data_IF_167607241583
#
_entry.id   IF_167607241583
#
_cell.length_a   1.000
_cell.length_b   1.000
_cell.length_c   1.000
_cell.angle_alpha   90.00
_cell.angle_beta   90.00
_cell.angle_gamma   90.00
#
_symmetry.space_group_name_H-M   'P 1'
#
loop_
_entity.id
_entity.type
_entity.pdbx_description
1 polymer ?
#
# COMPACT_ATOMS: atom_id res chain seq x y z
N UNK A 1 19.57 20.11 15.52
CA UNK A 1 18.39 19.63 16.68
C UNK A 1 17.76 20.68 17.02
N UNK A 2 16.34 20.53 16.70
CA UNK A 2 15.54 21.66 17.54
C UNK A 2 15.11 21.45 19.35
N UNK A 3 15.42 22.08 19.98
CA UNK A 3 15.14 21.59 21.30
C UNK A 3 13.65 22.25 21.32
N UNK A 4 12.54 21.73 21.51
CA UNK A 4 10.79 21.85 21.83
C UNK A 4 10.83 21.96 23.33
N UNK A 5 11.54 21.92 24.16
CA UNK A 5 11.29 22.56 25.72
C UNK A 5 10.70 21.11 26.72
N UNK A 6 9.91 19.98 26.13
CA UNK A 6 9.44 18.75 27.02
C UNK A 6 7.85 19.76 27.62
N UNK A 7 7.46 18.44 28.09
CA UNK A 7 6.16 18.65 28.86
C UNK A 7 6.61 19.90 30.42
N UNK A 8 5.29 20.43 30.38
CA UNK A 8 4.65 20.27 32.16
C UNK A 8 3.38 20.49 31.29
N UNK A 9 1.72 19.55 32.28
CA UNK A 9 0.48 19.42 32.12
C UNK A 9 0.03 21.26 32.42
N UNK A 10 0.01 22.37 32.44
CA UNK A 10 -0.76 23.40 33.16
C UNK A 10 -0.82 24.30 32.29
N UNK A 11 0.15 25.47 31.25
CA UNK A 11 -0.15 26.72 30.71
C UNK A 11 0.82 27.58 30.05
N UNK A 12 1.37 26.72 29.20
CA UNK A 12 2.30 27.12 28.15
C UNK A 12 2.88 26.16 27.00
N UNK A 13 2.57 26.76 25.94
CA UNK A 13 2.88 26.05 24.22
C UNK A 13 4.41 25.47 24.42
N UNK A 14 4.91 23.95 24.93
CA UNK A 14 6.11 23.35 24.64
C UNK A 14 5.68 21.86 24.23
N UNK A 15 6.76 21.25 22.90
CA UNK A 15 6.42 20.35 22.47
C UNK A 15 6.21 18.90 23.49
N UNK A 16 5.44 18.22 23.37
CA UNK A 16 5.27 16.97 23.93
C UNK A 16 6.62 16.01 24.25
N UNK A 17 8.11 16.44 23.42
CA UNK A 17 9.57 15.69 23.66
C UNK A 17 9.85 16.59 23.39
N UNK A 18 11.08 17.32 23.99
CA UNK A 18 12.47 17.70 24.25
C UNK A 18 12.97 17.69 23.09
N UNK A 19 13.35 17.19 22.12
CA UNK A 19 14.31 17.07 21.06
C UNK A 19 13.37 16.64 19.82
N UNK A 20 14.27 16.88 18.81
CA UNK A 20 13.87 16.26 17.45
C UNK A 20 15.23 16.62 16.56
N UNK A 21 15.64 15.48 16.37
CA UNK A 21 16.82 15.53 15.32
C UNK A 21 16.19 15.32 13.98
N UNK A 22 16.60 16.63 13.37
CA UNK A 22 16.15 16.65 11.86
C UNK A 22 17.16 15.82 10.86
N UNK A 23 16.97 14.86 10.53
CA UNK A 23 18.07 13.93 9.43
C UNK A 23 17.21 14.51 8.32
N UNK A 24 16.70 15.09 7.56
CA UNK A 24 16.04 15.12 6.40
C UNK A 24 14.82 13.32 6.00
N UNK A 25 14.59 12.73 4.80
CA UNK A 25 14.12 12.30 4.59
C UNK A 25 15.01 10.87 5.13
N UNK A 26 14.00 9.56 5.64
CA UNK A 26 14.71 8.01 5.79
C UNK A 26 15.21 7.32 4.50
N UNK A 27 15.95 6.82 4.44
CA UNK A 27 16.07 6.49 2.97
C UNK A 27 16.00 5.33 2.49
N UNK A 28 14.96 4.36 3.34
CA UNK A 28 14.02 3.25 2.61
C UNK A 28 12.71 3.47 3.23
N UNK A 29 12.47 4.47 4.13
CA UNK A 29 10.64 4.61 4.62
C UNK A 29 9.98 4.04 5.19
N UNK A 30 10.03 2.63 5.36
CA UNK A 30 9.75 1.59 5.98
C UNK A 30 10.85 1.04 7.24
N UNK A 31 9.99 0.07 7.96
CA UNK A 31 10.82 -0.11 9.36
C UNK A 31 11.62 -1.61 8.80
N UNK A 32 12.61 -2.04 9.98
CA UNK A 32 13.13 -2.88 9.76
C UNK A 32 12.58 -4.12 9.78
N UNK A 33 13.36 -5.08 8.89
CA UNK A 33 12.74 -6.55 8.71
C UNK A 33 13.17 -6.75 10.12
N UNK A 34 12.37 -7.79 10.39
CA UNK A 34 12.83 -8.96 11.88
C UNK A 34 12.55 -10.44 11.20
N UNK A 35 13.50 -10.80 12.05
CA UNK A 35 13.67 -12.68 11.55
C UNK A 35 14.01 -13.39 13.24
N UNK A 36 12.81 -15.02 13.10
CA UNK A 36 13.04 -15.36 14.11
C UNK A 36 14.22 -16.50 13.37
N UNK A 37 15.44 -16.61 14.37
CA UNK A 37 16.47 -17.78 13.81
C UNK A 37 16.46 -18.90 14.60
N UNK A 38 15.90 -18.69 16.01
CA UNK A 38 16.45 -18.95 17.45
C UNK A 38 15.26 -20.18 17.39
N UNK A 39 13.39 -20.08 17.77
CA UNK A 39 12.77 -20.82 18.36
C UNK A 39 12.11 -21.69 17.23
N UNK A 40 13.31 -22.43 15.96
CA UNK A 40 12.59 -23.36 15.14
C UNK A 40 14.41 -23.72 14.74
N UNK A 41 14.64 -24.89 15.14
CA UNK A 41 15.83 -25.21 14.58
C UNK A 41 15.81 -25.54 13.09
N UNK A 42 16.88 -25.11 12.43
CA UNK A 42 17.11 -25.21 10.87
C UNK A 42 15.97 -24.62 9.94
N UNK A 43 15.12 -23.29 10.55
CA UNK A 43 14.36 -22.09 10.14
C UNK A 43 14.77 -20.66 10.60
N UNK A 44 15.32 -19.84 9.61
CA UNK A 44 14.85 -18.60 9.50
C UNK A 44 13.79 -18.07 9.06
N UNK A 45 12.68 -17.71 10.20
CA UNK A 45 11.51 -17.01 9.84
C UNK A 45 11.35 -15.71 9.81
N UNK A 46 11.34 -15.11 8.70
CA UNK A 46 10.82 -13.83 8.55
C UNK A 46 9.73 -13.17 9.31
N UNK A 47 9.49 -12.23 10.28
CA UNK A 47 8.42 -12.06 10.91
C UNK A 47 7.95 -10.82 10.79
N UNK A 48 8.76 -10.03 10.32
CA UNK A 48 8.19 -8.78 9.57
C UNK A 48 9.06 -7.95 8.50
N UNK A 49 8.59 -8.50 7.25
CA UNK A 49 9.01 -7.90 5.91
C UNK A 49 9.55 -6.20 6.40
N UNK A 50 10.99 -5.86 6.18
CA UNK A 50 10.93 -4.53 5.56
C UNK A 50 12.26 -4.26 5.09
N UNK A 51 12.98 -3.56 5.35
CA UNK A 51 14.03 -2.52 4.86
C UNK A 51 15.20 -3.81 4.06
N UNK A 52 15.34 -4.75 4.70
CA UNK A 52 16.08 -5.83 4.27
C UNK A 52 14.97 -7.11 3.68
N UNK A 53 15.42 -7.17 2.04
CA UNK A 53 14.14 -7.88 1.48
C UNK A 53 14.23 -9.54 1.98
N UNK A 54 13.51 -10.23 1.75
CA UNK A 54 13.52 -11.81 1.46
C UNK A 54 14.75 -12.36 1.02
N UNK A 55 14.27 -11.54 -0.72
CA UNK A 55 15.90 -12.38 -1.61
C UNK A 55 17.14 -11.50 -1.19
N UNK A 56 17.48 -10.60 -0.47
CA UNK A 56 18.90 -10.32 -0.11
C UNK A 56 19.21 -11.56 1.45
N UNK A 57 18.14 -11.62 1.87
CA UNK A 57 17.93 -12.59 2.79
C UNK A 57 18.72 -13.94 2.39
N UNK A 58 18.09 -14.34 1.31
CA UNK A 58 18.08 -15.67 0.56
C UNK A 58 19.53 -15.64 0.21
N UNK A 59 20.05 -14.48 -0.61
CA UNK A 59 21.36 -14.81 -1.31
C UNK A 59 22.45 -14.37 -0.36
N UNK A 60 22.45 -13.71 0.57
CA UNK A 60 23.36 -13.82 2.00
C UNK A 60 23.36 -15.50 2.34
N UNK A 61 22.38 -16.07 2.62
CA UNK A 61 22.40 -17.67 3.14
C UNK A 61 23.32 -18.50 2.24
N UNK A 62 22.43 -18.21 0.64
CA UNK A 62 23.11 -18.73 -0.49
C UNK A 62 24.76 -18.51 -0.66
N UNK A 63 24.91 -17.44 -0.32
CA UNK A 63 26.30 -16.92 -0.63
C UNK A 63 27.24 -17.89 0.36
N UNK A 64 26.57 -17.89 1.36
CA UNK A 64 27.34 -18.30 2.67
C UNK A 64 26.89 -20.12 2.74
N UNK A 65 26.68 -20.90 1.56
CA UNK A 65 26.04 -22.37 1.44
C UNK A 65 24.88 -22.62 2.91
N UNK A 66 24.40 -21.78 3.00
CA UNK A 66 23.33 -22.04 4.58
C UNK A 66 21.83 -22.00 4.07
N UNK A 67 22.11 -21.88 2.51
CA UNK A 67 20.53 -22.02 1.93
C UNK A 67 19.81 -23.15 1.54
N UNK A 68 18.62 -23.88 1.87
CA UNK A 68 17.94 -24.89 1.36
C UNK A 68 17.35 -24.40 0.71
N UNK A 69 17.50 -25.04 -1.05
CA UNK A 69 16.68 -24.98 -1.88
C UNK A 69 15.49 -26.27 -1.60
N UNK A 70 14.24 -26.45 -2.05
CA UNK A 70 13.56 -26.75 -1.31
C UNK A 70 13.03 -28.49 -1.62
N UNK A 71 12.22 -29.23 -1.22
CA UNK A 71 11.27 -30.27 -1.61
C UNK A 71 12.25 -31.54 -1.71
N UNK A 72 12.95 -32.69 -1.24
CA UNK A 72 13.00 -34.02 -1.01
C UNK A 72 12.41 -34.77 -0.32
N UNK A 73 11.08 -34.94 -0.63
CA UNK A 73 11.13 -36.13 0.42
C UNK A 73 11.05 -37.75 -0.03
N UNK A 74 11.96 -38.13 0.32
CA UNK A 74 12.48 -39.70 0.18
C UNK A 74 13.26 -40.11 1.06
N UNK A 75 12.81 -40.37 2.61
CA UNK A 75 13.59 -41.56 2.70
C UNK A 75 15.56 -41.15 2.89
N UNK A 76 16.10 -40.02 2.62
CA UNK A 76 17.58 -40.06 2.78
C UNK A 76 17.34 -38.63 3.75
N UNK A 77 18.69 -38.92 5.02
CA UNK A 77 18.72 -38.52 6.56
C UNK A 77 20.36 -37.50 5.35
N UNK A 78 19.85 -36.31 4.94
CA UNK A 78 20.93 -35.43 4.43
C UNK A 78 21.51 -35.13 5.92
N UNK A 79 22.86 -34.87 6.77
CA UNK A 79 23.60 -34.14 7.34
C UNK A 79 24.23 -32.52 6.86
N UNK A 80 23.02 -32.14 6.84
CA UNK A 80 23.68 -30.82 5.70
C UNK A 80 22.96 -29.77 7.38
N UNK A 81 23.98 -28.65 7.60
CA UNK A 81 23.61 -27.32 8.56
C UNK A 81 22.94 -26.28 7.74
N UNK A 82 22.14 -26.56 6.89
CA UNK A 82 21.58 -25.13 6.13
C UNK A 82 19.81 -25.07 7.06
N UNK A 83 19.58 -23.96 6.01
CA UNK A 83 18.59 -23.18 7.04
C UNK A 83 17.07 -23.19 6.06
N UNK A 84 16.26 -23.08 6.34
CA UNK A 84 15.14 -23.07 5.45
C UNK A 84 14.51 -21.24 5.54
N UNK A 85 14.62 -20.57 4.41
CA UNK A 85 13.62 -19.15 5.10
C UNK A 85 12.32 -19.92 4.43
N UNK A 86 11.53 -18.61 5.95
CA UNK A 86 10.23 -18.28 5.50
C UNK A 86 9.73 -17.60 6.18
N UNK A 87 8.51 -17.09 5.53
CA UNK A 87 7.96 -15.93 5.64
C UNK A 87 6.57 -15.99 6.43
N UNK A 88 6.78 -15.23 7.19
CA UNK A 88 5.31 -15.16 8.39
C UNK A 88 3.74 -14.42 7.47
N UNK A 89 3.24 -15.50 7.62
CA UNK A 89 1.83 -15.44 7.00
C UNK A 89 1.60 -15.98 5.05
N UNK A 90 2.87 -16.17 4.69
CA UNK A 90 3.00 -16.72 3.24
C UNK A 90 3.14 -18.14 3.05
N UNK A 91 4.09 -18.26 4.00
CA UNK A 91 5.17 -19.63 4.21
C UNK A 91 4.75 -20.63 5.32
N UNK A 92 4.16 -19.96 6.47
CA UNK A 92 3.49 -19.90 7.73
C UNK A 92 2.44 -19.44 7.77
N UNK A 93 1.21 -20.06 8.21
CA UNK A 93 0.22 -19.89 8.54
C UNK A 93 -0.08 -19.28 9.61
N UNK A 94 -1.13 -17.76 9.47
CA UNK A 94 -1.30 -17.17 10.77
C UNK A 94 -1.53 -17.61 11.98
N UNK A 95 -1.02 -17.67 12.97
CA UNK A 95 -1.35 -17.75 14.11
C UNK A 95 -1.81 -16.91 15.14
N UNK A 96 -3.52 -17.04 15.58
CA UNK A 96 -3.92 -16.06 16.13
C UNK A 96 -3.45 -15.86 17.54
N UNK A 97 -2.65 -16.82 17.97
CA UNK A 97 -1.85 -16.76 19.72
C UNK A 97 -0.44 -16.05 19.49
N UNK A 98 0.02 -16.26 18.21
CA UNK A 98 1.33 -15.05 18.15
C UNK A 98 0.73 -13.60 17.87
N UNK A 99 -0.37 -13.35 17.54
CA UNK A 99 -0.94 -12.06 17.15
C UNK A 99 -1.59 -11.38 17.99
N UNK A 100 -2.11 -12.19 19.09
CA UNK A 100 -2.64 -11.73 20.39
C UNK A 100 -1.46 -11.70 21.39
N UNK A 101 -0.01 -11.91 21.09
CA UNK A 101 0.85 -12.03 22.08
C UNK A 101 2.15 -11.74 21.13
N UNK A 102 2.14 -10.62 20.45
CA UNK A 102 3.36 -10.47 19.30
C UNK A 102 4.87 -10.31 19.91
N UNK A 103 5.50 -11.47 19.50
CA UNK A 103 6.94 -10.97 20.18
C UNK A 103 7.69 -9.69 19.39
N UNK A 104 7.11 -9.37 18.24
CA UNK A 104 7.73 -8.10 17.15
C UNK A 104 6.61 -6.88 17.61
N UNK A 105 7.16 -5.70 17.46
CA UNK A 105 6.13 -4.50 17.34
C UNK A 105 5.95 -4.89 15.81
N UNK A 106 4.16 -4.05 15.33
CA UNK A 106 3.96 -4.01 13.88
C UNK A 106 2.86 -5.10 13.89
N UNK A 107 3.03 -6.70 14.54
CA UNK A 107 2.43 -7.68 14.39
C UNK A 107 0.81 -7.49 14.97
N UNK A 108 0.36 -7.17 15.75
CA UNK A 108 -1.14 -7.37 16.53
C UNK A 108 -1.89 -5.74 16.31
N UNK A 109 -1.16 -4.28 16.31
CA UNK A 109 -2.02 -3.26 16.28
C UNK A 109 -1.84 -2.99 14.84
N UNK A 110 -3.03 -1.99 14.38
CA UNK A 110 -3.32 -1.44 13.22
C UNK A 110 -2.29 -0.12 13.18
N UNK A 111 -0.91 -0.16 13.13
CA UNK A 111 0.25 0.84 13.14
C UNK A 111 -0.04 1.86 11.81
N UNK A 112 -0.58 2.76 12.14
CA UNK A 112 -0.17 3.54 10.41
C UNK A 112 -1.23 3.74 9.83
N UNK A 113 -2.52 3.35 10.93
CA UNK A 113 -3.47 3.35 9.70
C UNK A 113 -4.39 5.34 10.09
N UNK A 114 -4.42 5.46 8.69
CA UNK A 114 -5.48 6.75 8.24
C UNK A 114 -6.40 7.25 9.31
N UNK A 115 -7.16 8.12 9.65
CA UNK A 115 -8.36 8.52 10.29
C UNK A 115 -9.63 8.14 8.23
N UNK A 116 -9.60 8.48 7.54
CA UNK A 116 -10.09 8.27 6.54
C UNK A 116 -9.37 6.56 6.12
N UNK A 117 -11.43 5.93 5.73
CA UNK A 117 -10.82 4.40 5.12
C UNK A 117 -10.04 4.37 3.95
N UNK A 118 -9.08 3.60 4.25
CA UNK A 118 -8.04 2.99 2.86
C UNK A 118 -8.59 1.90 2.24
N UNK A 119 -8.59 2.37 1.03
CA UNK A 119 -8.98 0.99 0.09
C UNK A 119 -8.09 0.37 -0.90
N UNK A 120 -7.50 -0.49 -0.84
CA UNK A 120 -6.26 -1.47 -1.44
C UNK A 120 -7.61 -1.61 -3.19
N UNK A 121 -6.99 -1.22 -4.03
CA UNK A 121 -7.65 -1.48 -5.29
C UNK A 121 -6.47 -2.16 -6.26
N UNK A 122 -6.62 -4.00 -6.60
CA UNK A 122 -6.26 -4.79 -6.90
C UNK A 122 -6.50 -4.73 -8.10
N UNK A 123 -5.46 -4.40 -8.91
CA UNK A 123 -5.87 -4.32 -10.78
C UNK A 123 -5.78 -5.78 -11.56
N UNK A 124 -7.26 -5.68 -12.20
CA UNK A 124 -7.24 -6.97 -13.34
C UNK A 124 -7.01 -6.76 -14.47
N UNK A 125 -6.53 -6.96 -15.27
CA UNK A 125 -6.21 -7.33 -16.96
C UNK A 125 -6.93 -7.58 -17.32
N UNK A 126 -8.12 -7.48 -18.23
CA UNK A 126 -8.55 -8.30 -19.27
C UNK A 126 -8.02 -8.70 -20.15
N UNK A 127 -7.74 -10.20 -19.91
CA UNK A 127 -7.42 -10.94 -21.60
C UNK A 127 -8.49 -11.03 -22.38
N UNK A 128 -7.83 -10.22 -23.29
CA UNK A 128 -8.14 -10.37 -24.84
C UNK A 128 -8.58 -11.51 -25.04
N UNK A 129 -9.22 -11.66 -26.11
CA UNK A 129 -9.79 -13.36 -26.54
C UNK A 129 -8.40 -14.06 -26.91
N UNK A 130 -7.89 -15.04 -25.97
CA UNK A 130 -6.60 -15.82 -26.65
C UNK A 130 -6.81 -16.76 -25.57
N UNK A 131 -7.52 -18.23 -25.62
CA UNK A 131 -7.72 -19.29 -24.85
C UNK A 131 -6.13 -20.19 -24.51
N UNK A 132 -5.95 -20.16 -23.64
CA UNK A 132 -4.67 -20.83 -23.13
C UNK A 132 -3.21 -20.33 -23.02
N UNK A 133 -3.51 -19.24 -21.47
CA UNK A 133 -2.28 -18.90 -20.90
C UNK A 133 -2.83 -18.69 -19.40
N UNK A 134 -3.11 -18.88 -18.38
CA UNK A 134 -3.56 -18.66 -17.10
C UNK A 134 -2.32 -17.65 -16.44
N UNK A 135 -2.36 -16.25 -17.09
CA UNK A 135 -1.86 -14.87 -16.45
C UNK A 135 -3.18 -14.54 -15.50
N UNK A 136 -3.29 -15.36 -14.50
CA UNK A 136 -4.57 -14.61 -13.35
C UNK A 136 -3.79 -13.50 -12.74
N UNK A 137 -3.59 -12.79 -12.77
CA UNK A 137 -2.68 -11.26 -12.13
C UNK A 137 -2.96 -12.09 -10.84
N UNK A 138 -1.89 -12.52 -9.82
CA UNK A 138 -1.22 -12.76 -8.65
C UNK A 138 -2.18 -12.02 -7.50
N UNK A 139 -2.78 -11.59 -6.80
CA UNK A 139 -3.27 -11.02 -5.57
C UNK A 139 -1.59 -10.79 -5.03
N UNK A 140 -1.44 -9.88 -4.51
CA UNK A 140 -0.36 -9.96 -3.25
C UNK A 140 -0.64 -10.74 -2.38
N UNK A 141 -0.03 -11.69 -2.03
CA UNK A 141 -0.75 -12.47 -0.94
C UNK A 141 -0.74 -11.84 0.63
N UNK A 142 -0.09 -10.93 0.58
CA UNK A 142 -0.21 -9.67 2.19
C UNK A 142 -1.32 -8.93 2.01
N UNK A 143 -2.59 -8.63 0.78
CA UNK A 143 -3.37 -8.41 0.72
C UNK A 143 -4.78 -8.67 1.79
N UNK A 144 -5.25 -7.67 2.28
CA UNK A 144 -6.95 -8.54 2.74
C UNK A 144 -7.12 -9.40 1.95
N UNK A 145 -8.03 -10.34 2.18
CA UNK A 145 -8.85 -11.20 1.61
C UNK A 145 -10.05 -10.49 0.35
N UNK A 146 -9.86 -10.75 -0.48
CA UNK A 146 -10.42 -10.26 -1.56
C UNK A 146 -12.78 -10.58 -1.47
N UNK A 147 -13.55 -9.79 -1.65
CA UNK A 147 -14.70 -10.66 -1.73
C UNK A 147 -14.99 -10.75 -3.68
N UNK A 148 -14.45 -12.14 -3.32
CA UNK A 148 -14.69 -12.73 -4.85
C UNK A 148 -15.75 -13.03 -5.03
N UNK A 149 -16.92 -12.67 -4.41
CA UNK A 149 -18.54 -12.82 -5.13
C UNK A 149 -18.71 -11.29 -5.76
N UNK A 150 -17.71 -10.07 -5.71
CA UNK A 150 -17.84 -8.81 -6.58
C UNK A 150 -16.73 -8.73 -7.48
N UNK A 151 -17.92 -8.41 -9.01
CA UNK A 151 -16.58 -8.67 -10.40
C UNK A 151 -16.71 -7.33 -10.04
N UNK A 152 -14.82 -7.55 -10.87
CA UNK A 152 -13.76 -6.16 -10.78
C UNK A 152 -14.96 -5.14 -11.16
N UNK A 153 -14.87 -4.06 -10.84
CA UNK A 153 -15.56 -2.44 -11.10
C UNK A 153 -14.22 -1.80 -11.71
N UNK A 154 -14.77 -0.21 -12.48
CA UNK A 154 -14.75 0.68 -12.89
C UNK A 154 -13.85 1.35 -11.00
N UNK A 155 -12.68 2.00 -11.00
CA UNK A 155 -11.94 2.86 -10.59
C UNK A 155 -13.25 4.16 -10.43
N UNK A 156 -13.45 4.46 -11.42
CA UNK A 156 -14.53 6.14 -11.52
C UNK A 156 -15.71 5.51 -10.82
N UNK A 157 -16.51 4.06 -11.34
CA UNK A 157 -17.47 3.62 -11.01
C UNK A 157 -17.40 3.68 -8.89
N UNK A 158 -16.74 3.10 -8.66
CA UNK A 158 -16.00 2.58 -7.55
C UNK A 158 -15.94 3.73 -6.69
N UNK A 159 -15.75 4.50 -7.05
CA UNK A 159 -15.42 5.94 -5.92
C UNK A 159 -17.15 6.65 -5.74
N UNK A 160 -17.44 6.99 -7.09
CA UNK A 160 -19.00 7.26 -7.13
C UNK A 160 -19.34 6.51 -5.93
N UNK A 161 -19.61 5.21 -5.70
CA UNK A 161 -20.76 4.50 -5.36
C UNK A 161 -20.41 5.04 -3.69
N UNK A 162 -18.87 4.89 -3.57
CA UNK A 162 -18.38 4.96 -2.14
C UNK A 162 -18.58 6.80 -1.57
N UNK A 163 -18.37 7.66 -2.42
CA UNK A 163 -19.14 9.26 -2.40
C UNK A 163 -20.66 9.01 -2.25
N UNK A 164 -21.63 8.28 -2.47
CA UNK A 164 -23.06 8.54 -2.18
C UNK A 164 -23.19 7.70 -1.34
N UNK A 165 -22.36 6.92 -0.93
CA UNK A 165 -22.42 6.19 1.07
C UNK A 165 -22.23 7.18 1.78
N UNK A 166 -21.21 7.91 1.31
CA UNK A 166 -20.54 9.16 2.56
C UNK A 166 -21.85 9.96 3.22
N UNK A 167 -22.94 10.11 2.49
CA UNK A 167 -24.50 10.46 2.74
C UNK A 167 -24.33 12.14 3.37
N UNK A 168 -23.18 13.19 2.67
CA UNK A 168 -22.98 14.20 2.59
C UNK A 168 -22.90 15.11 1.52
N UNK A 169 -24.29 15.09 1.10
CA UNK A 169 -24.94 15.89 -0.24
C UNK A 169 -24.09 17.38 -0.13
N UNK A 170 -23.81 17.71 0.19
CA UNK A 170 -23.70 19.13 -0.20
C UNK A 170 -21.55 19.77 -0.08
N UNK A 171 -21.03 18.80 0.53
CA UNK A 171 -19.32 18.97 0.44
C UNK A 171 -18.87 18.21 -0.77
N UNK A 172 -17.92 18.74 -1.05
CA UNK A 172 -16.64 17.71 -2.38
C UNK A 172 -16.20 16.78 -1.05
N UNK A 173 -16.56 15.86 -2.17
CA UNK A 173 -15.92 14.33 -1.75
C UNK A 173 -14.92 14.41 -2.47
N UNK A 174 -13.24 14.36 -1.28
CA UNK A 174 -12.15 14.28 -1.78
C UNK A 174 -11.98 12.67 -1.49
N UNK A 175 -10.74 12.22 -2.52
CA UNK A 175 -10.46 11.11 -2.94
C UNK A 175 -8.66 10.99 -2.88
N UNK A 176 -8.15 10.81 -2.16
CA UNK A 176 -6.79 10.65 -1.93
C UNK A 176 -6.30 9.41 -2.89
N UNK A 177 -5.64 9.33 -3.88
CA UNK A 177 -5.28 8.21 -5.13
C UNK A 177 -4.06 8.11 -4.88
N UNK A 178 -3.41 6.76 -4.13
CA UNK A 178 -1.89 7.16 -3.92
C UNK A 178 -1.70 5.28 -4.90
N UNK A 179 -0.95 5.53 -6.38
CA UNK A 179 -0.73 4.88 -7.26
C UNK A 179 0.66 5.06 -8.26
N UNK A 180 1.43 4.11 -8.60
CA UNK A 180 2.64 4.34 -9.55
C UNK A 180 2.19 4.96 -10.76
N UNK A 181 3.28 6.07 -10.87
CA UNK A 181 3.20 6.68 -12.19
C UNK A 181 3.23 5.97 -13.60
N UNK A 182 2.74 5.80 -14.43
CA UNK A 182 1.96 5.24 -15.39
C UNK A 182 1.09 4.74 -16.13
N UNK A 183 0.85 4.16 -17.05
CA UNK A 183 -0.64 3.27 -17.37
C UNK A 183 -1.10 2.26 -16.28
N UNK A 184 -2.40 2.82 -15.49
CA UNK A 184 -2.73 1.87 -14.89
C UNK A 184 -3.65 2.44 -14.47
N UNK A 185 -3.96 2.79 -12.61
CA UNK A 185 -5.25 3.39 -11.89
C UNK A 185 -5.73 4.68 -12.69
N UNK A 186 -4.66 5.29 -13.18
CA UNK A 186 -5.17 6.63 -13.77
C UNK A 186 -5.73 6.63 -14.82
N UNK A 187 -5.66 5.59 -15.37
CA UNK A 187 -6.17 5.23 -17.00
C UNK A 187 -7.39 5.83 -16.80
N UNK A 188 -8.58 5.05 -16.28
CA UNK A 188 -9.75 4.74 -15.85
C UNK A 188 -10.48 6.09 -15.15
N UNK A 189 -9.69 7.39 -14.77
CA UNK A 189 -10.33 8.29 -13.94
C UNK A 189 -9.83 9.52 -14.78
N UNK A 190 -8.99 9.58 -15.60
CA UNK A 190 -8.47 10.93 -16.67
C UNK A 190 -9.07 10.73 -17.89
N UNK A 191 -9.93 12.09 -17.87
CA UNK A 191 -10.50 12.70 -19.57
C UNK A 191 -9.21 13.43 -20.31
N UNK A 192 -9.86 13.46 -21.54
CA UNK A 192 -8.34 14.06 -22.38
C UNK A 192 -8.34 15.50 -22.02
N UNK A 193 -8.81 16.29 -21.40
CA UNK A 193 -8.67 18.03 -21.04
C UNK A 193 -7.08 17.50 -19.96
N UNK A 194 -6.93 16.52 -19.57
CA UNK A 194 -5.82 16.53 -18.15
C UNK A 194 -5.03 16.62 -18.49
N UNK A 195 -4.57 17.75 -19.70
CA UNK A 195 -2.88 17.55 -20.07
C UNK A 195 -2.00 17.95 -18.78
N UNK A 196 -2.29 18.92 -17.59
CA UNK A 196 -1.24 18.39 -16.61
C UNK A 196 -1.30 17.61 -15.51
N UNK A 197 -1.98 16.63 -15.30
CA UNK A 197 -1.97 15.37 -14.64
C UNK A 197 -0.98 14.39 -15.36
N UNK A 198 -1.79 14.39 -16.69
CA UNK A 198 -1.09 13.87 -17.65
C UNK A 198 0.65 14.00 -17.74
N UNK A 199 1.11 15.49 -17.59
CA UNK A 199 2.63 15.83 -17.91
C UNK A 199 3.26 15.03 -16.54
N UNK A 200 2.25 15.27 -15.30
CA UNK A 200 3.14 14.88 -13.22
C UNK A 200 3.22 13.25 -13.96
N UNK A 201 1.91 12.66 -14.33
CA UNK A 201 2.46 10.58 -15.08
C UNK A 201 3.94 10.61 -15.66
N UNK A 202 3.74 11.33 -16.52
CA UNK A 202 5.02 11.35 -17.40
C UNK A 202 6.32 11.45 -16.99
N UNK A 203 6.03 12.23 -16.14
CA UNK A 203 7.68 12.75 -15.34
C UNK A 203 8.11 11.64 -14.71
N UNK A 204 7.32 10.73 -14.06
CA UNK A 204 7.54 9.64 -13.99
C UNK A 204 8.43 9.21 -12.09
N UNK A 205 9.39 8.84 -12.20
CA UNK A 205 10.41 8.83 -10.90
C UNK A 205 10.53 10.17 -10.08
N UNK A 206 10.69 11.07 -11.06
CA UNK A 206 11.26 12.49 -10.83
C UNK A 206 10.30 13.28 -10.41
N UNK A 207 8.65 12.81 -10.81
CA UNK A 207 7.49 13.66 -10.17
C UNK A 207 7.79 13.72 -8.68
N UNK A 208 6.87 15.06 -8.65
CA UNK A 208 6.44 15.32 -7.40
C UNK A 208 5.87 14.67 -6.55
N UNK A 209 6.05 14.22 -5.18
CA UNK A 209 4.87 13.34 -4.97
C UNK A 209 3.60 13.73 -4.60
N UNK A 210 3.06 14.91 -4.13
CA UNK A 210 1.81 15.20 -4.50
C UNK A 210 1.68 15.74 -5.75
N UNK A 211 0.58 15.27 -6.90
CA UNK A 211 -0.14 15.90 -7.86
C UNK A 211 -0.65 16.59 -7.87
N UNK A 212 -1.22 17.10 -8.95
CA UNK A 212 -2.11 18.29 -9.12
C UNK A 212 -3.44 17.88 -8.88
N UNK A 213 -4.27 18.11 -7.90
CA UNK A 213 -5.71 17.68 -8.15
C UNK A 213 -6.73 17.93 -9.40
N UNK A 214 -7.45 16.79 -9.45
CA UNK A 214 -8.75 17.24 -10.46
C UNK A 214 -9.90 16.97 -9.99
N UNK A 215 -10.91 17.03 -11.37
CA UNK A 215 -12.09 16.75 -10.44
C UNK A 215 -12.75 15.65 -11.38
N UNK A 216 -13.25 14.38 -10.94
CA UNK A 216 -13.55 13.40 -11.60
C UNK A 216 -14.47 13.63 -12.40
N UNK A 217 -14.09 13.47 -13.83
CA UNK A 217 -15.50 14.11 -15.04
C UNK A 217 -16.92 13.17 -14.72
N UNK A 218 -17.92 14.02 -14.51
CA UNK A 218 -18.83 13.60 -14.98
C UNK A 218 -19.57 12.49 -15.72
N UNK A 219 -18.79 12.40 -17.32
CA UNK A 219 -19.06 12.20 -18.06
C UNK A 219 -20.19 11.12 -18.60
N UNK A 220 -21.61 11.54 -19.07
CA UNK A 220 -21.83 10.87 -20.64
C UNK A 220 -21.46 9.59 -20.57
N UNK A 221 -22.31 8.87 -19.86
CA UNK A 221 -23.28 7.33 -20.42
C UNK A 221 -24.47 7.02 -19.84
N UNK A 222 -25.33 8.20 -19.93
CA UNK A 222 -26.78 8.03 -19.14
C UNK A 222 -27.39 7.05 -20.32
N UNK A 223 -27.32 6.03 -19.67
CA UNK A 223 -28.40 4.72 -20.10
C UNK A 223 -29.32 5.11 -18.67
N UNK A 224 -30.57 4.78 -19.78
CA UNK A 224 -32.04 5.86 -18.72
C UNK A 224 -32.64 4.67 -17.98
N UNK A 225 -31.19 4.29 -16.90
CA UNK A 225 -31.88 2.99 -15.80
C UNK A 225 -31.52 3.56 -13.92
N UNK A 226 -30.58 4.62 -13.94
CA UNK A 226 -29.99 5.30 -12.52
C UNK A 226 -29.95 6.96 -12.34
N UNK A 227 -31.04 7.28 -12.23
CA UNK A 227 -31.35 8.53 -12.30
C UNK A 227 -30.57 9.35 -11.00
N UNK A 228 -30.08 8.64 -10.18
CA UNK A 228 -30.47 8.68 -8.21
C UNK A 228 -28.65 9.16 -8.10
N UNK A 229 -27.49 9.43 -9.12
CA UNK A 229 -26.22 9.44 -8.95
C UNK A 229 -26.67 11.13 -8.19
N UNK A 230 -26.27 11.07 -6.78
CA UNK A 230 -26.25 12.93 -6.21
C UNK A 230 -24.62 13.36 -7.24
N UNK A 231 -25.57 14.96 -7.37
CA UNK A 231 -24.33 16.06 -7.86
C UNK A 231 -23.31 16.56 -6.68
N UNK A 232 -22.69 15.21 -6.47
CA UNK A 232 -21.68 15.64 -5.34
C UNK A 232 -20.45 16.09 -5.96
N UNK A 233 -19.87 17.33 -5.93
CA UNK A 233 -18.25 17.16 -6.51
C UNK A 233 -17.54 16.31 -5.62
N UNK A 234 -16.92 15.28 -6.49
CA UNK A 234 -15.80 14.31 -6.25
C UNK A 234 -14.64 15.03 -6.65
N UNK A 235 -13.44 15.23 -6.05
CA UNK A 235 -12.43 16.02 -6.08
C UNK A 235 -11.12 14.58 -6.11
N UNK A 236 -10.24 14.44 -6.89
CA UNK A 236 -9.08 13.34 -6.96
C UNK A 236 -8.18 14.17 -6.44
N UNK A 237 -7.38 13.76 -5.41
CA UNK A 237 -5.78 14.48 -5.06
C UNK A 237 -4.62 13.62 -5.12
N UNK A 238 -4.08 13.24 -6.15
CA UNK A 238 -3.09 12.27 -6.61
C UNK A 238 -1.97 12.50 -5.82
N UNK A 239 -1.21 10.80 -5.52
CA UNK A 239 0.16 11.00 -4.96
C UNK A 239 0.87 9.62 -5.43
N UNK A 240 2.60 9.92 -5.99
CA UNK A 240 2.80 9.12 -6.66
C UNK A 240 3.59 8.44 -5.99
N UNK A 241 3.37 6.77 -5.56
CA UNK A 241 4.27 6.17 -5.32
C UNK A 241 5.62 5.70 -6.42
N UNK A 242 5.43 6.34 -6.90
CA UNK A 242 7.08 6.02 -7.67
C UNK A 242 6.42 5.26 -8.89
N UNK A 243 7.34 4.23 -10.09
CA UNK A 243 7.77 3.89 -10.58
C UNK A 243 7.28 2.41 -10.49
N UNK A 244 6.50 1.35 -11.47
CA UNK A 244 6.88 -0.36 -11.03
C UNK A 244 8.19 -1.02 -11.16
N UNK A 245 9.14 -0.01 -11.71
CA UNK A 245 10.55 -0.29 -11.72
C UNK A 245 11.56 0.03 -10.38
N UNK A 246 10.58 1.12 -9.94
CA UNK A 246 11.03 1.21 -8.24
C UNK A 246 10.69 1.11 -7.28
N UNK A 247 10.11 0.04 -6.82
CA UNK A 247 9.31 -0.11 -5.40
C UNK A 247 10.38 0.57 -4.05
N UNK A 248 11.67 1.39 -3.93
CA UNK A 248 11.65 1.20 -3.14
C UNK A 248 11.38 3.01 -2.90
N UNK A 249 11.34 3.71 -4.23
CA UNK A 249 10.59 4.79 -3.99
C UNK A 249 9.03 4.98 -3.39
N UNK A 250 8.61 3.51 -3.76
CA UNK A 250 7.40 3.36 -3.06
C UNK A 250 7.13 3.47 -1.51
N UNK A 251 8.24 2.45 -1.09
CA UNK A 251 8.80 2.43 0.60
C UNK A 251 8.67 3.78 0.90
N UNK A 252 9.44 4.62 0.49
CA UNK A 252 9.97 6.03 0.78
C UNK A 252 9.12 6.84 1.15
N UNK A 253 7.86 6.71 -0.10
CA UNK A 253 6.87 7.71 0.22
C UNK A 253 5.25 7.05 0.78
N UNK A 254 5.63 5.95 0.73
CA UNK A 254 3.83 5.86 1.75
C UNK A 254 3.90 6.11 2.65
N UNK A 255 4.49 6.77 4.43
CA UNK A 255 4.11 6.89 5.32
C UNK A 255 3.28 8.72 4.98
N UNK A 256 4.72 8.79 3.91
CA UNK A 256 3.97 10.26 3.55
C UNK A 256 2.93 10.79 3.01
N UNK A 257 2.65 9.78 2.15
CA UNK A 257 1.23 10.16 1.50
C UNK A 257 -0.11 9.59 2.29
N UNK A 258 -0.05 8.35 2.80
CA UNK A 258 -0.90 8.24 3.97
C UNK A 258 -1.04 9.36 4.48
N UNK A 259 -0.37 9.92 5.55
CA UNK A 259 -0.38 11.43 6.13
C UNK A 259 -0.63 12.59 5.38
N UNK A 260 0.00 12.61 4.00
CA UNK A 260 -0.74 14.07 3.82
C UNK A 260 -1.88 13.97 3.16
N UNK A 261 -2.44 12.90 2.83
CA UNK A 261 -3.83 12.55 2.19
C UNK A 261 -4.88 12.33 3.71
N UNK A 262 -4.43 12.16 4.90
CA UNK A 262 -5.30 11.63 5.71
C UNK A 262 -5.27 13.50 6.46
N UNK A 263 -4.40 14.04 6.69
CA UNK A 263 -4.08 15.61 7.32
C UNK A 263 -4.55 16.37 7.01
N UNK A 264 -4.13 16.32 5.31
CA UNK A 264 -4.50 17.87 4.26
C UNK A 264 -3.13 18.72 4.46
N UNK A 265 -1.84 18.38 4.35
CA UNK A 265 -1.28 18.75 4.94
C UNK A 265 -0.54 18.99 3.05
N UNK A 266 -0.54 20.39 2.69
CA UNK A 266 0.12 20.75 1.36
C UNK A 266 -1.25 20.38 0.83
N UNK A 267 -2.07 20.02 1.28
CA UNK A 267 -3.54 20.28 -0.26
C UNK A 267 -3.49 21.60 0.08
N UNK A 268 -3.97 22.62 -0.64
CA UNK A 268 -4.37 23.25 -0.69
C UNK A 268 -6.10 23.54 -0.64
N UNK A 269 -7.02 24.25 -0.03
CA UNK A 269 -8.46 23.86 0.15
C UNK A 269 -9.08 23.05 1.17
N UNK A 270 -8.36 21.65 1.39
CA UNK A 270 -8.56 20.21 1.83
C UNK A 270 -8.24 20.02 3.35
N UNK A 271 -9.03 19.73 4.47
CA UNK A 271 -8.57 19.37 6.24
C UNK A 271 -8.00 17.86 5.69
N UNK A 272 -8.64 17.13 5.07
CA UNK A 272 -8.44 15.78 5.09
C UNK A 272 -8.85 15.11 3.80
N UNK A 273 -8.62 13.78 3.01
CA UNK A 273 -9.46 13.09 2.41
C UNK A 273 -10.64 12.36 2.98
N UNK A 274 -11.66 11.95 2.47
CA UNK A 274 -12.86 11.35 2.81
C UNK A 274 -12.59 9.76 2.67
N UNK A 275 -11.69 9.60 1.58
CA UNK A 275 -11.40 7.82 1.15
C UNK A 275 -9.86 8.11 0.71
N UNK A 276 -9.21 7.26 0.79
CA UNK A 276 -7.72 6.98 0.23
C UNK A 276 -7.52 5.72 -0.59
N UNK A 277 -7.79 5.71 -1.91
CA UNK A 277 -7.16 4.38 -2.62
C UNK A 277 -6.02 4.67 -2.64
N UNK A 278 -5.13 3.30 -2.73
CA UNK A 278 -4.24 2.96 -2.97
C UNK A 278 -4.28 2.01 -3.97
N UNK A 279 -3.08 1.99 -4.82
CA UNK A 279 -2.95 0.52 -5.76
C UNK A 279 -2.15 -0.61 -5.38
N UNK A 280 -2.82 -1.59 -5.39
CA UNK A 280 -2.04 -2.84 -4.97
C UNK A 280 -0.32 -2.95 -5.78
N UNK A 281 0.73 -3.29 -4.45
CA UNK A 281 2.07 -3.38 -5.51
C UNK A 281 2.34 -4.90 -5.80
N UNK A 282 3.38 -5.11 -6.27
CA UNK A 282 3.70 -6.36 -6.50
C UNK A 282 4.22 -6.60 -5.18
N UNK A 283 4.80 -7.93 -4.41
CA UNK A 283 4.80 -8.82 -3.21
C UNK A 283 6.54 -9.23 -3.26
N UNK A 284 7.33 -8.69 -4.43
CA UNK A 284 8.63 -9.30 -4.21
C UNK A 284 9.52 -7.81 -3.93
N UNK A 285 10.91 -8.09 -3.56
CA UNK A 285 11.77 -7.28 -3.08
C UNK A 285 10.96 -6.62 -1.67
N UNK A 286 11.12 -5.36 -2.19
CA UNK A 286 10.98 -3.81 -1.01
C UNK A 286 9.05 -4.13 -0.75
N UNK A 287 8.51 -4.28 -2.27
CA UNK A 287 7.07 -4.41 -2.26
C UNK A 287 6.50 -5.48 -1.54
N UNK A 288 7.24 -6.33 -0.68
CA UNK A 288 6.14 -7.00 0.33
C UNK A 288 6.71 -6.95 1.26
N UNK A 289 7.35 -5.60 1.95
CA UNK A 289 7.44 -4.52 3.17
C UNK A 289 6.02 -3.41 2.78
N UNK A 290 6.33 -2.66 1.73
CA UNK A 290 5.25 -2.02 1.26
C UNK A 290 3.55 -2.62 1.35
N UNK A 291 3.41 -3.76 1.24
CA UNK A 291 1.96 -4.15 0.71
C UNK A 291 1.66 -4.93 2.32
N UNK A 292 2.50 -5.33 3.04
CA UNK A 292 2.16 -5.60 4.73
C UNK A 292 1.81 -4.52 5.15
N UNK A 293 2.13 -3.11 4.82
CA UNK A 293 1.72 -1.94 5.39
C UNK A 293 0.33 -1.74 5.07
N UNK A 294 0.25 -1.58 3.59
CA UNK A 294 -0.71 -1.32 3.13
C UNK A 294 -2.15 -2.04 3.42
N UNK A 295 -1.66 -3.76 3.74
CA UNK A 295 -2.80 -4.75 4.05
C UNK A 295 -3.47 -4.67 5.67
N UNK A 296 -2.29 -3.97 6.44
CA UNK A 296 -3.09 -3.56 7.68
C UNK A 296 -3.57 -2.20 8.22
N UNK A 297 -2.72 -1.15 7.46
CA UNK A 297 -3.69 -0.06 6.95
C UNK A 297 -4.99 0.12 6.40
N UNK A 298 -5.10 -0.77 5.07
CA UNK A 298 -6.61 -1.09 4.30
C UNK A 298 -7.88 -1.82 5.40
N UNK A 299 -9.09 -0.58 4.95
CA UNK A 299 -10.15 -1.48 5.69
C UNK A 299 -10.74 -2.67 4.69
N UNK A 300 -10.34 -2.16 3.63
CA UNK A 300 -10.48 -3.44 2.38
C UNK A 300 -10.11 -3.89 1.24
N UNK A 301 -10.36 -4.61 0.23
CA UNK A 301 -9.49 -4.54 -0.78
C UNK A 301 -10.67 -5.07 -2.23
N UNK A 302 -10.29 -4.50 -3.05
CA UNK A 302 -11.59 -4.59 -4.25
C UNK A 302 -10.46 -4.52 -5.75
N UNK A 303 -11.46 -5.40 -6.57
CA UNK A 303 -10.76 -5.53 -7.84
C UNK A 303 -11.06 -4.55 -8.54
N UNK A 304 -10.02 -3.89 -9.27
CA UNK A 304 -10.72 -3.20 -9.77
C UNK A 304 -9.72 -3.43 -11.69
N UNK A 305 -11.25 -3.05 -12.38
CA UNK A 305 -10.84 -3.04 -14.00
C UNK A 305 -10.09 -1.81 -14.31
N UNK A 306 -8.63 -2.28 -15.14
CA UNK A 306 -7.40 -1.49 -15.49
C UNK A 306 -6.77 -2.15 -16.74
#
# INVERSE_FOLDING_TARGET
MRDLGGQSDGNGDRGRIRYILDGGAADVGVESTVVDGISAPGELRVLRPGGVTVEQLADCLRENGLLLSGEETDGGRRTGEGVRLRVYGKDMARSSTLETNPTTPGMKYRHYSPTAPVLLAVGTRQSGTDSSTSSSSRLPFSAPPLDDTRPAIGLAELIRERAAAHGQESSTFTVGLMSLVGPGLFDDLLSDDEGEVRRWLASGKDADPLGPAFTLSSDDDMTSAQEHYSSQKIRIQPFSLGTKDDLQTAAQRLFEGLRVLDEGAGIEEVGGCDLIVVEALADDGIGLAVMNRLAKAASESVLVRV
#
